data_IF_991357527123
#
_entry.id   IF_991357527123
#
_cell.length_a   1.000
_cell.length_b   1.000
_cell.length_c   1.000
_cell.angle_alpha   90.00
_cell.angle_beta   90.00
_cell.angle_gamma   90.00
#
_symmetry.space_group_name_H-M   'P 1'
#
loop_
_entity.id
_entity.type
_entity.pdbx_description
1 polymer ?
#
# COMPACT_ATOMS: atom_id res chain seq x y z
N UNK A 1 -36.99 2.73 -6.21
CA UNK A 1 -35.64 1.96 -5.49
C UNK A 1 -34.99 1.40 -7.28
N UNK A 2 -33.81 1.69 -7.64
CA UNK A 2 -33.20 1.14 -8.82
C UNK A 2 -33.44 0.05 -8.14
N UNK A 3 -33.05 -1.36 -9.32
CA UNK A 3 -32.48 -2.61 -8.72
C UNK A 3 -31.07 -2.69 -8.39
N UNK A 4 -30.54 -3.01 -7.58
CA UNK A 4 -29.21 -3.45 -7.12
C UNK A 4 -28.54 -3.94 -8.03
N UNK A 5 -27.29 -3.51 -8.80
CA UNK A 5 -26.61 -4.02 -10.04
C UNK A 5 -25.98 -5.18 -10.09
N UNK A 6 -26.27 -5.78 -11.12
CA UNK A 6 -25.85 -7.59 -11.09
C UNK A 6 -24.49 -7.37 -10.63
N UNK A 7 -23.98 -8.80 -10.24
CA UNK A 7 -22.41 -9.27 -10.15
C UNK A 7 -21.90 -9.01 -12.26
N UNK A 8 -22.50 -9.13 -12.37
CA UNK A 8 -21.54 -9.11 -13.92
C UNK A 8 -21.39 -7.37 -14.71
N UNK A 9 -22.52 -6.90 -14.06
CA UNK A 9 -22.51 -4.96 -13.95
C UNK A 9 -21.11 -4.39 -13.04
N UNK A 10 -20.89 -4.88 -11.88
CA UNK A 10 -20.18 -4.85 -10.97
C UNK A 10 -18.99 -5.01 -11.58
N UNK A 11 -18.42 -6.25 -12.34
CA UNK A 11 -17.05 -6.62 -12.19
C UNK A 11 -16.93 -6.00 -13.65
N UNK A 12 -17.99 -5.75 -14.26
CA UNK A 12 -17.32 -4.92 -15.65
C UNK A 12 -17.05 -3.54 -15.47
N UNK A 13 -17.75 -2.63 -14.52
CA UNK A 13 -17.46 -1.13 -14.13
C UNK A 13 -15.95 -1.79 -13.32
N UNK A 14 -15.90 -2.37 -12.68
CA UNK A 14 -14.38 -2.34 -11.55
C UNK A 14 -13.25 -2.75 -12.32
N UNK A 15 -13.66 -3.48 -13.36
CA UNK A 15 -12.40 -4.13 -14.29
C UNK A 15 -12.02 -2.93 -15.29
N UNK A 16 -13.01 -2.28 -15.96
CA UNK A 16 -12.77 -0.78 -16.80
C UNK A 16 -12.26 0.59 -15.71
N UNK A 17 -12.53 0.58 -14.59
CA UNK A 17 -11.97 1.50 -13.98
C UNK A 17 -10.68 1.23 -12.94
N UNK A 18 -10.10 -0.09 -13.27
CA UNK A 18 -9.08 -0.68 -12.50
C UNK A 18 -7.79 -0.44 -14.24
N UNK A 19 -8.49 -0.85 -14.91
CA UNK A 19 -7.55 -0.19 -16.55
C UNK A 19 -7.36 1.25 -16.34
N UNK A 20 -8.09 2.20 -15.73
CA UNK A 20 -8.22 3.52 -16.45
C UNK A 20 -7.63 4.19 -14.93
N UNK A 21 -7.78 3.65 -14.32
CA UNK A 21 -7.64 4.81 -12.49
C UNK A 21 -6.11 4.43 -12.72
N UNK A 22 -5.32 5.92 -13.10
CA UNK A 22 -3.58 5.86 -12.41
C UNK A 22 -4.24 7.23 -11.16
N UNK A 23 -3.09 7.42 -10.80
CA UNK A 23 -2.57 8.70 -9.65
C UNK A 23 -3.38 8.26 -8.36
N UNK A 24 -2.81 6.74 -8.01
CA UNK A 24 -3.33 6.37 -6.58
C UNK A 24 -4.50 6.63 -6.21
N UNK A 25 -4.46 6.42 -4.82
CA UNK A 25 -5.91 6.71 -3.91
C UNK A 25 -6.72 7.81 -4.03
N UNK A 26 -6.40 9.23 -4.38
CA UNK A 26 -7.31 10.17 -4.16
C UNK A 26 -7.89 10.17 -5.76
N UNK A 27 -6.87 9.94 -6.82
CA UNK A 27 -7.97 9.43 -7.87
C UNK A 27 -8.75 8.38 -7.87
N UNK A 28 -8.22 7.14 -7.47
CA UNK A 28 -9.03 6.64 -7.66
C UNK A 28 -10.83 6.83 -7.01
N UNK A 29 -10.48 7.42 -5.53
CA UNK A 29 -11.90 8.26 -5.10
C UNK A 29 -12.44 9.02 -5.74
N UNK A 30 -12.06 9.64 -6.67
CA UNK A 30 -12.31 10.64 -7.57
C UNK A 30 -13.10 9.80 -8.63
N UNK A 31 -12.80 8.62 -9.22
CA UNK A 31 -13.16 8.11 -10.17
C UNK A 31 -14.37 7.11 -10.08
N UNK A 32 -14.43 6.82 -8.73
CA UNK A 32 -15.46 6.28 -8.14
C UNK A 32 -16.75 7.03 -7.50
N UNK A 33 -16.24 8.24 -6.94
CA UNK A 33 -17.46 9.66 -6.70
C UNK A 33 -18.05 9.80 -8.51
N UNK A 34 -17.04 10.36 -9.16
CA UNK A 34 -18.03 10.29 -10.56
C UNK A 34 -18.61 9.15 -11.32
N UNK A 35 -18.12 8.02 -10.78
CA UNK A 35 -19.15 6.76 -11.54
C UNK A 35 -20.37 6.21 -10.58
N UNK A 36 -19.97 6.08 -8.98
CA UNK A 36 -21.02 5.38 -8.54
C UNK A 36 -21.80 6.56 -7.86
N UNK A 37 -21.55 7.48 -7.69
CA UNK A 37 -22.80 8.77 -7.15
C UNK A 37 -23.35 9.42 -8.22
N UNK A 38 -22.24 10.35 -8.90
CA UNK A 38 -22.75 10.97 -10.43
C UNK A 38 -23.22 10.24 -11.37
N UNK A 39 -22.91 9.34 -11.88
CA UNK A 39 -23.24 8.51 -13.66
C UNK A 39 -24.32 7.60 -13.05
N UNK A 40 -24.14 6.60 -12.20
CA UNK A 40 -24.99 5.33 -11.60
C UNK A 40 -25.74 5.62 -10.52
N UNK A 41 -25.37 6.52 -9.98
CA UNK A 41 -26.26 6.78 -8.61
C UNK A 41 -26.65 5.85 -7.71
N UNK A 42 -25.37 4.88 -7.61
CA UNK A 42 -25.72 3.31 -6.54
C UNK A 42 -25.61 4.32 -4.90
N UNK A 43 -25.07 5.65 -4.55
CA UNK A 43 -25.27 6.10 -3.46
C UNK A 43 -25.00 7.35 -3.65
N UNK A 44 -25.77 8.27 -2.49
CA UNK A 44 -25.36 9.40 -2.24
C UNK A 44 -24.31 10.30 -1.97
N UNK A 45 -23.83 11.35 -2.26
CA UNK A 45 -22.01 12.00 -1.59
C UNK A 45 -22.19 11.89 -0.19
N UNK A 46 -22.75 11.65 0.66
CA UNK A 46 -23.29 11.78 2.51
C UNK A 46 -22.83 9.94 3.17
N UNK A 47 -23.12 9.35 2.18
CA UNK A 47 -22.76 7.72 2.19
C UNK A 47 -21.85 7.40 1.36
N UNK A 48 -21.36 8.23 0.48
CA UNK A 48 -19.98 8.39 -0.41
C UNK A 48 -18.58 8.24 0.62
N UNK A 49 -18.49 9.64 1.19
CA UNK A 49 -17.99 10.59 2.20
C UNK A 49 -17.61 9.63 3.52
N UNK A 50 -18.60 9.07 4.02
CA UNK A 50 -18.52 8.35 5.06
C UNK A 50 -17.85 6.85 4.78
N UNK A 51 -18.29 6.49 4.00
CA UNK A 51 -17.32 5.18 2.88
C UNK A 51 -16.15 5.29 2.98
N UNK A 52 -15.55 6.29 2.74
CA UNK A 52 -14.29 7.06 2.33
C UNK A 52 -13.18 7.37 3.35
N UNK A 53 -14.38 7.79 4.58
CA UNK A 53 -14.12 8.18 5.91
C UNK A 53 -13.56 6.42 7.15
N UNK A 54 -14.59 5.73 6.40
CA UNK A 54 -14.43 4.21 7.06
C UNK A 54 -13.10 3.84 6.88
N UNK A 55 -12.75 3.97 5.55
CA UNK A 55 -11.92 3.05 5.03
C UNK A 55 -10.43 3.57 5.27
N UNK A 56 -10.58 4.77 5.38
CA UNK A 56 -9.24 5.67 5.77
C UNK A 56 -9.17 5.67 6.73
N UNK A 57 -9.93 5.21 7.96
CA UNK A 57 -9.57 5.41 9.24
C UNK A 57 -9.28 3.87 9.82
N UNK A 58 -9.56 2.69 8.76
CA UNK A 58 -9.29 1.39 8.61
C UNK A 58 -7.59 0.98 8.39
N UNK A 59 -6.87 0.01 9.08
CA UNK A 59 -5.54 -0.43 8.60
C UNK A 59 -5.94 -1.09 7.00
N UNK A 60 -4.93 -0.90 6.08
CA UNK A 60 -5.23 -1.49 4.77
C UNK A 60 -5.36 -0.59 3.68
N UNK A 61 -5.12 -1.02 2.64
CA UNK A 61 -5.10 -0.11 1.22
C UNK A 61 -6.34 0.73 1.31
N UNK A 62 -6.85 1.93 1.32
CA UNK A 62 -7.87 2.33 1.46
C UNK A 62 -8.53 2.79 0.13
N UNK A 63 -7.96 2.47 -1.35
CA UNK A 63 -8.81 3.02 -2.54
C UNK A 63 -9.23 1.27 -2.78
N UNK A 64 -8.40 0.11 -2.66
CA UNK A 64 -8.58 -1.33 -2.50
C UNK A 64 -10.22 -1.70 -1.40
N UNK A 65 -9.91 -0.82 0.13
CA UNK A 65 -11.08 -1.44 0.86
C UNK A 65 -12.42 0.05 0.32
N UNK A 66 -12.42 0.73 -0.08
CA UNK A 66 -13.35 1.44 -0.79
C UNK A 66 -13.85 0.75 -1.75
N UNK A 67 -13.43 0.43 -2.83
CA UNK A 67 -14.02 -0.54 -3.92
C UNK A 67 -14.88 -1.80 -3.06
N UNK A 68 -14.44 -2.67 -2.65
CA UNK A 68 -14.52 -3.54 -1.84
C UNK A 68 -15.81 -3.17 -1.07
N UNK A 69 -15.94 -2.33 -0.13
CA UNK A 69 -16.89 -1.88 0.64
C UNK A 69 -18.16 -1.16 -0.15
N UNK A 70 -18.18 -0.83 -1.48
CA UNK A 70 -18.92 -0.41 -2.61
C UNK A 70 -19.88 -1.93 -2.94
N UNK A 71 -18.49 -2.72 -3.59
CA UNK A 71 -19.14 -3.66 -3.53
C UNK A 71 -20.18 -4.65 -2.69
N UNK A 72 -19.94 -4.20 -1.53
CA UNK A 72 -20.41 -4.81 -0.65
C UNK A 72 -21.59 -4.43 0.09
N UNK A 73 -21.74 -3.15 -0.03
CA UNK A 73 -23.02 -2.38 0.02
C UNK A 73 -24.13 -2.81 -1.01
N UNK A 74 -23.76 -3.05 -2.03
CA UNK A 74 -24.84 -3.52 -3.42
C UNK A 74 -24.75 -4.58 -3.39
N UNK A 75 -24.18 -5.74 -3.28
CA UNK A 75 -23.97 -7.25 -3.17
C UNK A 75 -23.53 -7.84 -2.19
N UNK A 76 -23.21 -7.21 -1.14
CA UNK A 76 -22.43 -8.41 0.49
C UNK A 76 -21.64 -8.30 -0.04
N UNK A 77 -20.69 -9.90 0.66
CA UNK A 77 -19.08 -9.96 0.56
C UNK A 77 -19.13 -10.58 -0.66
N UNK A 78 -19.78 -11.13 -1.53
CA UNK A 78 -19.17 -11.56 -2.77
C UNK A 78 -19.42 -9.96 -4.23
N UNK A 79 -20.27 -9.19 -3.46
CA UNK A 79 -20.16 -8.28 -4.42
C UNK A 79 -18.91 -7.51 -3.95
N UNK A 80 -18.20 -7.34 -3.04
CA UNK A 80 -16.92 -6.95 -2.62
C UNK A 80 -16.21 -7.10 -3.48
N UNK A 81 -15.89 -8.50 -2.69
CA UNK A 81 -15.01 -9.17 -3.45
C UNK A 81 -14.79 -9.43 -5.15
N UNK A 82 -16.17 -9.63 -6.10
CA UNK A 82 -16.22 -9.14 -7.63
C UNK A 82 -15.65 -7.92 -7.75
N UNK A 83 -15.85 -6.72 -6.58
CA UNK A 83 -15.48 -5.66 -7.00
C UNK A 83 -13.86 -5.40 -7.01
N UNK A 84 -13.20 -5.72 -6.07
CA UNK A 84 -12.34 -6.06 -5.44
C UNK A 84 -10.93 -6.88 -6.68
N UNK A 85 -11.39 -7.66 -7.02
CA UNK A 85 -11.02 -8.63 -7.94
C UNK A 85 -10.43 -8.33 -9.19
N UNK A 86 -11.80 -7.70 -9.81
CA UNK A 86 -11.84 -6.58 -10.78
C UNK A 86 -11.12 -5.55 -11.20
N UNK A 87 -10.83 -4.95 -10.12
CA UNK A 87 -10.34 -4.01 -9.54
C UNK A 87 -8.89 -3.48 -10.12
N UNK A 88 -8.80 -4.80 -9.29
CA UNK A 88 -7.01 -4.87 -8.69
C UNK A 88 -6.44 -5.82 -10.23
N UNK A 89 -7.18 -6.64 -10.75
CA UNK A 89 -6.97 -7.65 -11.79
C UNK A 89 -6.20 -7.11 -12.78
N UNK A 90 -6.25 -6.21 -13.84
CA UNK A 90 -5.14 -5.53 -14.37
C UNK A 90 -4.10 -5.03 -14.01
N UNK A 91 -3.90 -4.27 -13.03
CA UNK A 91 -2.52 -3.91 -12.01
C UNK A 91 -2.03 -5.27 -11.84
N UNK A 92 -2.42 -6.42 -11.39
CA UNK A 92 -1.93 -7.59 -10.66
C UNK A 92 -1.14 -8.24 -12.12
N UNK A 93 -2.02 -8.23 -13.02
CA UNK A 93 -1.50 -8.95 -14.41
C UNK A 93 0.04 -8.19 -14.93
N UNK A 94 0.31 -6.88 -14.88
CA UNK A 94 1.14 -6.06 -15.51
C UNK A 94 2.06 -6.64 -14.60
N UNK A 95 1.69 -5.97 -13.01
CA UNK A 95 2.90 -6.56 -12.04
C UNK A 95 3.78 -8.29 -12.30
N UNK A 96 2.81 -9.10 -12.05
CA UNK A 96 3.52 -10.58 -12.33
C UNK A 96 3.82 -10.27 -13.87
N UNK A 97 3.58 -10.02 -15.19
CA UNK A 97 4.29 -9.49 -16.12
C UNK A 97 5.82 -9.02 -15.78
N UNK A 98 6.06 -8.27 -14.54
CA UNK A 98 7.30 -7.40 -14.71
C UNK A 98 7.69 -8.14 -13.50
N UNK A 99 7.34 -9.65 -12.86
CA UNK A 99 7.75 -10.31 -12.14
C UNK A 99 8.67 -11.43 -12.83
N UNK A 100 7.84 -11.96 -13.99
CA UNK A 100 8.06 -12.85 -14.99
C UNK A 100 8.98 -12.32 -16.21
N UNK A 101 9.23 -11.45 -16.08
CA UNK A 101 10.46 -10.38 -16.90
C UNK A 101 11.84 -10.41 -16.10
N UNK A 102 11.51 -10.04 -15.12
CA UNK A 102 13.01 -9.96 -13.98
C UNK A 102 13.25 -11.39 -13.71
N UNK A 103 12.10 -12.81 -13.58
CA UNK A 103 13.02 -13.58 -13.21
C UNK A 103 13.42 -14.47 -14.62
N UNK A 104 12.98 -14.43 -15.37
CA UNK A 104 13.36 -15.27 -16.56
C UNK A 104 14.11 -14.63 -17.77
N UNK A 105 14.64 -13.36 -17.77
CA UNK A 105 15.44 -12.56 -17.99
C UNK A 105 16.85 -12.66 -17.71
N UNK A 106 18.03 -13.74 -17.66
CA UNK A 106 19.11 -13.44 -17.09
C UNK A 106 19.76 -11.77 -17.08
N UNK A 107 19.12 -11.18 -17.71
CA UNK A 107 20.21 -9.53 -17.41
C UNK A 107 18.38 -8.52 -17.77
N UNK A 108 17.68 -8.10 -17.00
CA UNK A 108 17.43 -6.93 -16.49
C UNK A 108 18.46 -6.24 -16.09
N UNK A 109 18.63 -5.48 -17.60
CA UNK A 109 20.10 -4.40 -17.26
C UNK A 109 19.96 -3.46 -16.11
N UNK A 110 20.99 -3.91 -15.07
CA UNK A 110 20.97 -3.12 -13.67
C UNK A 110 20.80 -1.78 -13.85
N UNK A 111 20.47 -1.48 -14.67
CA UNK A 111 20.70 0.08 -15.13
C UNK A 111 19.24 0.97 -15.21
N UNK A 112 18.25 0.16 -15.96
CA UNK A 112 17.10 -0.21 -15.70
C UNK A 112 16.30 0.04 -13.91
N UNK A 113 16.57 -1.34 -13.47
CA UNK A 113 16.41 -0.69 -11.62
C UNK A 113 17.01 0.02 -11.31
N UNK A 114 17.83 0.94 -11.45
CA UNK A 114 18.57 1.51 -10.75
C UNK A 114 17.52 3.06 -11.21
N UNK A 115 17.27 3.80 -12.15
CA UNK A 115 16.54 4.56 -12.74
C UNK A 115 15.35 4.18 -12.19
N UNK A 116 14.60 2.95 -11.95
CA UNK A 116 12.77 2.73 -11.43
C UNK A 116 13.28 2.66 -9.99
N UNK A 117 14.47 2.57 -9.23
CA UNK A 117 14.64 3.21 -7.77
C UNK A 117 14.80 4.64 -7.65
N UNK A 118 15.55 5.42 -8.43
CA UNK A 118 15.32 7.03 -8.55
C UNK A 118 14.06 7.44 -8.39
N UNK A 119 13.31 6.72 -9.78
CA UNK A 119 11.97 6.98 -9.34
C UNK A 119 11.10 6.48 -8.41
N UNK A 120 11.00 5.84 -7.18
CA UNK A 120 10.71 5.57 -6.05
C UNK A 120 11.08 6.52 -5.09
N UNK A 121 12.39 6.83 -5.17
CA UNK A 121 12.55 8.20 -4.01
C UNK A 121 11.64 9.31 -4.39
N UNK A 122 11.75 10.03 -5.94
CA UNK A 122 10.70 11.08 -6.08
C UNK A 122 9.62 11.34 -5.88
N UNK A 123 9.06 9.91 -5.81
CA UNK A 123 7.55 9.00 -5.61
C UNK A 123 6.91 9.07 -4.03
N UNK A 124 8.31 8.73 -3.30
CA UNK A 124 7.98 8.99 -1.80
C UNK A 124 7.77 10.38 -1.53
N UNK A 125 9.14 11.09 -1.54
CA UNK A 125 9.11 11.94 -1.31
C UNK A 125 7.89 13.11 -1.94
N UNK A 126 7.37 12.59 -3.03
CA UNK A 126 5.92 13.76 -2.74
C UNK A 126 4.63 13.74 -2.17
N UNK A 127 4.17 11.59 -2.17
CA UNK A 127 3.25 11.39 -1.52
C UNK A 127 3.71 11.59 -0.02
N UNK A 128 4.79 11.71 0.53
CA UNK A 128 5.05 12.01 2.07
C UNK A 128 4.90 13.46 2.29
N UNK A 129 5.58 14.08 1.25
CA UNK A 129 4.65 15.42 1.68
C UNK A 129 3.10 16.19 1.30
N UNK A 130 2.16 15.66 0.40
CA UNK A 130 1.16 15.12 0.38
C UNK A 130 0.74 14.74 1.40
N UNK A 131 0.99 13.53 2.16
CA UNK A 131 -0.23 13.18 3.41
C UNK A 131 0.40 14.32 4.48
N UNK A 132 1.96 14.71 4.69
CA UNK A 132 2.05 15.16 5.94
C UNK A 132 1.29 16.94 6.07
N UNK A 133 0.64 16.96 4.62
CA UNK A 133 -0.13 18.59 5.32
C UNK A 133 -1.36 18.21 5.37
N UNK A 134 -2.12 16.61 5.23
CA UNK A 134 -3.43 16.52 5.33
C UNK A 134 -3.20 15.97 6.96
N UNK A 135 -2.11 14.48 6.87
CA UNK A 135 -2.50 14.03 8.16
C UNK A 135 -1.65 14.90 9.05
N UNK A 136 -0.73 15.62 9.24
CA UNK A 136 0.00 16.48 10.28
C UNK A 136 -0.42 18.09 10.73
N UNK A 137 -1.40 18.33 10.40
CA UNK A 137 -1.92 19.79 10.14
C UNK A 137 -1.53 20.78 11.50
N UNK A 138 -1.44 20.21 12.53
CA UNK A 138 -0.64 20.56 13.64
C UNK A 138 0.29 20.42 14.18
N UNK A 139 1.10 21.17 15.67
CA UNK A 139 2.33 20.61 15.91
C UNK A 139 2.42 19.76 16.88
N UNK A 140 1.90 19.09 17.34
CA UNK A 140 1.21 17.90 18.04
C UNK A 140 1.03 16.79 17.08
N UNK A 141 0.47 17.20 15.88
CA UNK A 141 0.36 15.53 15.33
C UNK A 141 2.10 15.43 14.19
N UNK A 142 3.00 17.14 13.76
CA UNK A 142 4.17 16.81 13.54
C UNK A 142 5.24 16.65 14.44
N UNK A 143 4.86 16.97 15.58
CA UNK A 143 5.83 16.43 16.69
C UNK A 143 6.07 14.94 16.96
N UNK A 144 4.60 14.79 16.77
CA UNK A 144 4.70 13.17 17.05
C UNK A 144 5.07 12.41 15.37
N UNK A 145 5.34 12.67 14.61
CA UNK A 145 5.50 12.32 13.07
C UNK A 145 6.74 12.25 13.02
N UNK A 146 7.99 13.45 13.45
CA UNK A 146 9.07 13.28 13.44
C UNK A 146 9.73 12.69 14.84
N UNK A 147 8.92 12.03 15.74
CA UNK A 147 9.81 11.37 16.60
C UNK A 147 9.25 9.90 16.24
N UNK A 148 8.49 9.43 15.71
CA UNK A 148 8.03 8.48 14.85
C UNK A 148 8.77 8.20 13.54
N UNK A 149 9.47 9.13 12.88
CA UNK A 149 10.32 9.00 12.29
C UNK A 149 11.84 8.89 12.58
N UNK A 150 12.16 9.80 13.89
CA UNK A 150 13.81 9.40 14.13
C UNK A 150 14.05 8.00 15.10
N UNK A 151 12.70 7.12 15.59
CA UNK A 151 13.14 6.27 16.03
C UNK A 151 12.86 5.08 14.45
N UNK A 152 12.24 5.28 14.00
CA UNK A 152 11.94 4.39 12.54
C UNK A 152 13.46 4.33 11.78
N UNK A 153 13.99 5.30 11.80
CA UNK A 153 15.17 5.80 11.42
C UNK A 153 16.61 5.04 11.94
N UNK A 154 16.64 5.16 13.84
CA UNK A 154 17.78 5.26 13.77
C UNK A 154 18.19 3.84 14.95
N UNK A 155 16.44 3.19 14.66
CA UNK A 155 16.59 1.92 15.98
C UNK A 155 16.85 0.93 14.37
N UNK A 156 16.69 0.74 13.56
CA UNK A 156 17.45 -0.54 12.00
C UNK A 156 18.23 -0.41 11.97
N UNK A 157 18.65 1.25 12.23
CA UNK A 157 20.63 1.57 11.86
C UNK A 157 21.77 0.97 12.88
N UNK A 158 20.62 0.96 14.45
CA UNK A 158 21.60 0.18 14.91
C UNK A 158 21.40 -1.14 16.12
N UNK A 159 20.53 -1.60 15.02
CA UNK A 159 19.70 -2.89 15.89
C UNK A 159 18.82 -3.36 14.65
N UNK A 160 19.37 -3.68 13.40
CA UNK A 160 18.61 -4.27 12.35
C UNK A 160 17.34 -5.51 12.61
N UNK A 161 17.93 -5.89 13.36
CA UNK A 161 16.73 -7.46 14.19
C UNK A 161 15.28 -6.68 14.60
N UNK A 162 15.57 -5.52 15.40
CA UNK A 162 14.01 -4.94 16.02
C UNK A 162 13.71 -3.84 14.92
N UNK A 163 14.03 -4.19 13.84
CA UNK A 163 13.12 -3.03 12.49
C UNK A 163 11.27 -2.96 12.69
N UNK A 164 11.40 -4.51 12.87
CA UNK A 164 9.50 -4.82 12.71
C UNK A 164 9.05 -4.58 13.98
N UNK A 165 9.75 -4.40 15.07
CA UNK A 165 9.10 -4.99 16.37
C UNK A 165 8.77 -2.95 16.44
N UNK A 166 10.09 -2.10 16.32
CA UNK A 166 10.14 -0.49 16.35
C UNK A 166 8.90 -0.46 15.32
N UNK A 167 8.84 -0.51 14.48
CA UNK A 167 7.41 -0.27 13.46
C UNK A 167 6.57 -0.27 14.41
N UNK A 168 5.86 -1.27 14.90
CA UNK A 168 5.22 -2.05 15.30
C UNK A 168 5.05 -1.06 16.72
N UNK A 169 5.81 -0.92 17.26
CA UNK A 169 6.06 -0.06 18.58
C UNK A 169 5.53 1.18 18.64
N UNK A 170 6.43 1.91 17.24
CA UNK A 170 5.82 3.35 17.15
C UNK A 170 4.36 3.74 16.53
N UNK A 171 4.09 2.86 15.94
CA UNK A 171 2.70 3.24 15.16
C UNK A 171 1.90 2.88 16.71
N UNK A 172 1.67 1.97 17.56
CA UNK A 172 0.89 1.41 18.88
C UNK A 172 0.84 3.03 19.67
N UNK A 173 2.21 3.44 20.09
CA UNK A 173 2.61 4.26 20.59
C UNK A 173 2.01 5.46 20.26
N UNK A 174 2.01 5.85 19.14
CA UNK A 174 1.72 6.56 18.59
C UNK A 174 0.12 7.32 18.49
N UNK A 175 -0.77 6.01 18.42
CA UNK A 175 -2.28 5.72 18.75
C UNK A 175 -2.45 6.03 20.09
N UNK A 176 -2.06 5.51 21.35
CA UNK A 176 -1.89 6.30 22.30
C UNK A 176 -1.78 7.11 22.64
N UNK A 177 -0.37 7.39 22.32
CA UNK A 177 -0.13 9.67 22.81
C UNK A 177 -1.46 10.01 21.80
N UNK A 178 -1.88 9.34 20.61
CA UNK A 178 -2.99 10.27 20.04
C UNK A 178 -4.07 10.52 20.97
N UNK A 179 -4.64 9.04 21.49
CA UNK A 179 -5.99 8.89 22.40
C UNK A 179 -6.20 10.35 23.25
N UNK A 180 -4.64 10.33 23.91
CA UNK A 180 -5.10 11.82 24.71
C UNK A 180 -4.97 12.91 24.04
N UNK A 181 -5.08 13.28 23.01
CA UNK A 181 -5.05 14.38 21.79
C UNK A 181 -6.35 14.51 21.95
N UNK A 182 -6.85 16.32 22.03
CA UNK A 182 -8.04 16.61 21.93
C UNK A 182 -8.44 16.24 20.41
N UNK A 183 -9.41 15.53 19.76
CA UNK A 183 -10.17 15.93 18.98
C UNK A 183 -11.29 17.17 18.79
N UNK A 184 -11.76 17.76 17.92
CA UNK A 184 -12.39 18.89 17.13
C UNK A 184 -13.70 17.72 17.04
N UNK A 185 -14.93 18.16 17.47
CA UNK A 185 -16.19 17.54 17.38
C UNK A 185 -16.91 18.03 15.84
N UNK A 186 -16.46 17.64 14.59
CA UNK A 186 -17.44 17.46 13.30
C UNK A 186 -18.00 16.94 13.29
N UNK A 187 -19.46 17.67 13.55
CA UNK A 187 -20.85 16.73 13.20
C UNK A 187 -21.10 16.40 11.52
N UNK A 188 -21.05 15.85 11.00
CA UNK A 188 -21.42 15.16 10.03
C UNK A 188 -22.68 14.33 10.05
N UNK A 189 -23.87 14.36 9.84
CA UNK A 189 -25.40 13.41 9.96
C UNK A 189 -25.30 13.21 8.32
N UNK A 190 -24.41 11.31 8.58
CA UNK A 190 -24.87 11.30 7.64
C UNK A 190 -24.79 9.28 7.77
N UNK A 191 -25.66 8.14 7.33
CA UNK A 191 -25.91 7.03 7.52
C UNK A 191 -25.63 6.03 6.63
N UNK A 192 -24.37 5.62 7.01
CA UNK A 192 -24.33 3.67 6.44
C UNK A 192 -24.52 2.54 6.93
N UNK A 193 -25.88 3.06 6.40
CA UNK A 193 -26.81 1.59 7.08
C UNK A 193 -26.75 0.30 6.45
N UNK A 194 -25.40 -0.55 7.25
CA UNK A 194 -25.45 -1.89 5.93
C UNK A 194 -25.84 -2.76 6.77
N UNK A 195 -26.85 -3.17 6.22
CA UNK A 195 -27.89 -4.31 6.54
C UNK A 195 -27.17 -5.77 5.65
N UNK A 196 -26.65 -5.71 4.88
CA UNK A 196 -25.74 -6.65 3.87
C UNK A 196 -25.13 -7.44 4.88
N UNK A 197 -23.93 -7.06 5.83
CA UNK A 197 -23.13 -8.21 6.67
C UNK A 197 -23.83 -8.13 7.95
N UNK A 198 -24.60 -9.80 7.89
CA UNK A 198 -24.79 -10.16 9.44
C UNK A 198 -23.92 -10.28 10.62
N UNK A 199 -23.89 -10.01 11.52
CA UNK A 199 -23.27 -9.84 13.45
C UNK A 199 -21.85 -10.86 13.17
N UNK A 200 -22.21 -11.96 12.51
CA UNK A 200 -21.55 -13.54 13.05
C UNK A 200 -20.66 -13.08 11.56
N UNK A 201 -20.58 -12.86 10.43
CA UNK A 201 -20.20 -12.64 9.47
C UNK A 201 -18.67 -11.36 9.77
N UNK A 202 -19.32 -10.59 10.46
CA UNK A 202 -18.41 -9.39 11.39
C UNK A 202 -17.09 -9.92 12.09
N UNK A 203 -17.61 -10.77 12.65
CA UNK A 203 -17.62 -11.50 14.00
C UNK A 203 -16.13 -12.47 12.95
N UNK A 204 -16.27 -13.36 12.48
CA UNK A 204 -15.58 -13.65 11.61
C UNK A 204 -14.26 -13.26 11.04
N UNK A 205 -14.94 -12.31 9.68
CA UNK A 205 -13.54 -11.27 9.76
C UNK A 205 -13.10 -10.86 10.30
N UNK A 206 -13.59 -9.79 11.66
CA UNK A 206 -12.65 -9.71 12.63
C UNK A 206 -11.62 -10.64 13.19
N UNK A 207 -11.90 -11.69 13.16
CA UNK A 207 -10.88 -12.95 13.76
C UNK A 207 -10.01 -13.34 12.86
N UNK A 208 -10.65 -13.52 11.34
CA UNK A 208 -9.25 -13.25 9.97
C UNK A 208 -7.98 -12.07 10.26
N UNK A 209 -8.87 -11.35 10.02
CA UNK A 209 -7.93 -9.63 10.43
C UNK A 209 -6.88 -10.36 11.77
N UNK A 210 -7.16 -10.63 12.96
CA UNK A 210 -6.87 -10.81 14.13
C UNK A 210 -5.52 -11.36 13.76
N UNK A 211 -6.52 -12.64 13.14
CA UNK A 211 -5.35 -14.19 12.88
C UNK A 211 -3.95 -13.66 11.88
N UNK A 212 -4.74 -12.74 10.81
CA UNK A 212 -3.79 -12.61 9.50
C UNK A 212 -2.41 -11.89 10.09
N UNK A 213 -2.79 -10.51 11.34
CA UNK A 213 -1.77 -9.44 11.83
C UNK A 213 -1.35 -10.24 13.23
N UNK A 214 -1.50 -11.36 13.65
CA UNK A 214 -0.66 -11.41 14.69
C UNK A 214 0.01 -13.36 14.90
N UNK A 215 -0.95 -14.06 14.24
CA UNK A 215 -0.64 -15.58 14.31
C UNK A 215 0.92 -16.10 13.41
N UNK A 216 1.30 -15.04 12.19
CA UNK A 216 2.84 -15.08 11.08
C UNK A 216 3.50 -15.08 12.84
N UNK A 217 3.55 -13.99 13.19
CA UNK A 217 5.06 -13.61 13.91
C UNK A 217 4.70 -14.33 15.26
N UNK A 218 3.38 -14.92 15.61
CA UNK A 218 3.44 -16.31 16.58
C UNK A 218 4.45 -17.45 16.69
N UNK A 219 4.24 -17.69 15.12
CA UNK A 219 4.56 -18.58 14.08
C UNK A 219 6.08 -18.86 14.58
N UNK A 220 6.97 -17.93 14.24
CA UNK A 220 7.96 -17.50 13.53
C UNK A 220 8.29 -17.34 14.75
N UNK A 221 7.98 -16.90 16.16
CA UNK A 221 8.44 -16.83 17.82
C UNK A 221 9.31 -18.29 17.99
N UNK A 222 7.99 -18.98 17.66
CA UNK A 222 7.77 -20.41 17.79
C UNK A 222 8.66 -21.29 17.30
N UNK A 223 9.22 -20.88 15.87
CA UNK A 223 10.26 -21.77 15.04
C UNK A 223 9.61 -22.48 14.39
N UNK A 224 8.08 -22.48 13.88
CA UNK A 224 7.14 -22.97 12.99
C UNK A 224 6.64 -21.93 11.67
N UNK A 225 8.19 -21.81 10.63
CA UNK A 225 7.95 -20.84 10.22
C UNK A 225 8.18 -21.66 8.75
N UNK A 226 9.00 -21.20 8.07
CA UNK A 226 9.62 -21.87 7.02
C UNK A 226 8.43 -21.53 5.41
N UNK A 227 8.04 -22.38 4.67
CA UNK A 227 7.46 -21.89 3.45
C UNK A 227 5.97 -20.90 3.66
N UNK A 228 5.61 -20.66 5.26
CA UNK A 228 4.11 -19.96 5.09
C UNK A 228 5.23 -18.59 5.32
N UNK A 229 6.49 -18.38 6.01
CA UNK A 229 6.72 -17.20 6.38
C UNK A 229 6.69 -15.66 5.24
N UNK A 230 6.66 -16.37 4.39
CA UNK A 230 6.53 -14.87 3.12
C UNK A 230 5.06 -14.38 3.07
N UNK A 231 4.13 -15.41 3.05
CA UNK A 231 2.86 -15.08 3.12
C UNK A 231 2.45 -14.10 4.65
N UNK A 232 3.17 -14.80 5.65
CA UNK A 232 3.18 -13.98 7.04
C UNK A 232 3.35 -12.91 6.80
N UNK A 233 4.70 -12.61 6.41
CA UNK A 233 5.24 -11.07 6.54
C UNK A 233 4.31 -10.38 5.19
N UNK A 234 3.97 -10.80 4.07
CA UNK A 234 2.76 -10.34 3.15
C UNK A 234 1.35 -9.53 3.97
N UNK A 235 1.05 -10.80 5.23
CA UNK A 235 -0.08 -10.77 5.90
C UNK A 235 -0.04 -9.57 6.66
N UNK A 236 1.01 -9.54 7.87
CA UNK A 236 1.26 -8.42 8.84
C UNK A 236 1.34 -7.32 8.29
N UNK A 237 2.24 -6.70 6.71
CA UNK A 237 2.39 -5.74 6.21
C UNK A 237 0.73 -5.38 5.52
N UNK A 238 0.25 -5.71 5.14
CA UNK A 238 -1.17 -5.70 5.05
C UNK A 238 -2.09 -5.32 6.11
N UNK A 239 -1.99 -5.81 7.41
CA UNK A 239 -2.52 -5.55 8.23
C UNK A 239 -2.47 -4.29 9.50
N UNK A 240 -1.17 -3.99 9.04
CA UNK A 240 -0.32 -2.69 9.97
C UNK A 240 -0.53 -1.14 9.12
N UNK A 241 -1.09 -1.60 7.55
CA UNK A 241 -0.92 -0.49 6.78
C UNK A 241 -2.15 0.89 7.23
N UNK A 242 -1.63 1.62 7.54
CA UNK A 242 -2.72 2.96 7.94
C UNK A 242 -2.60 3.98 6.59
N UNK A 243 -3.51 5.06 6.54
CA UNK A 243 -2.95 5.98 5.47
C UNK A 243 -2.57 5.95 4.22
N UNK A 244 -2.51 4.77 3.58
CA UNK A 244 -2.10 4.88 2.23
C UNK A 244 -1.46 3.78 1.58
N UNK A 245 -1.66 3.33 0.43
CA UNK A 245 -0.43 2.70 -0.35
C UNK A 245 0.62 2.66 -0.33
N UNK A 246 1.30 4.02 -0.11
CA UNK A 246 3.05 3.95 -0.17
C UNK A 246 3.54 4.14 1.56
N UNK A 247 2.45 3.92 2.06
CA UNK A 247 3.15 2.97 3.87
C UNK A 247 3.22 2.38 4.01
N UNK A 248 2.64 1.04 2.79
CA UNK A 248 3.31 0.10 3.21
C UNK A 248 4.49 -0.41 3.09
N UNK A 249 5.62 0.58 2.02
CA UNK A 249 6.79 0.26 1.73
C UNK A 249 8.03 -0.14 2.81
N UNK A 250 7.87 0.81 3.72
CA UNK A 250 8.65 0.15 4.91
C UNK A 250 8.27 -0.92 5.85
N UNK A 251 6.78 -1.55 5.72
CA UNK A 251 6.79 -2.83 6.28
C UNK A 251 7.21 -4.32 4.92
N UNK A 252 6.99 -3.81 3.88
CA UNK A 252 6.77 -4.87 3.36
C UNK A 252 9.03 -5.12 3.24
N UNK A 253 9.68 -4.02 3.37
CA UNK A 253 11.26 -3.80 3.12
C UNK A 253 11.24 -4.77 4.40
N UNK A 254 10.57 -4.53 5.74
CA UNK A 254 10.87 -5.34 6.73
C UNK A 254 10.77 -6.52 6.72
N UNK A 255 10.02 -6.75 6.04
CA UNK A 255 9.16 -8.75 6.09
C UNK A 255 10.19 -9.09 4.81
N UNK A 256 10.23 -8.60 3.64
CA UNK A 256 10.82 -9.36 2.69
C UNK A 256 12.60 -9.06 1.72
N UNK A 257 12.90 -7.79 2.31
CA UNK A 257 14.40 -7.18 1.74
C UNK A 257 15.39 -8.10 3.06
N UNK A 258 14.88 -7.51 4.34
CA UNK A 258 15.52 -7.69 5.56
C UNK A 258 15.69 -9.11 5.74
N UNK A 259 14.58 -10.58 5.47
CA UNK A 259 15.36 -11.73 5.15
C UNK A 259 16.07 -12.07 4.19
N UNK A 260 16.07 -11.10 3.27
CA UNK A 260 16.82 -11.37 2.22
C UNK A 260 15.84 -12.43 1.31
N UNK A 261 14.82 -12.63 1.17
CA UNK A 261 14.22 -13.21 -0.14
C UNK A 261 13.91 -12.08 -1.70
N UNK A 262 13.71 -10.77 -1.45
CA UNK A 262 14.01 -10.03 -2.22
C UNK A 262 14.79 -9.17 -1.96
N UNK A 263 15.70 -8.93 -3.00
CA UNK A 263 17.14 -7.68 -2.71
C UNK A 263 16.59 -6.51 -3.20
N UNK A 264 17.17 -5.68 -2.23
CA UNK A 264 17.04 -4.26 -2.44
C UNK A 264 16.63 -3.30 -4.08
N UNK A 265 17.01 -3.77 -5.00
CA UNK A 265 17.49 -2.98 -6.08
C UNK A 265 16.12 -3.78 -6.79
N UNK A 266 15.40 -4.83 -7.02
CA UNK A 266 14.46 -5.46 -7.32
C UNK A 266 13.26 -4.88 -6.80
N UNK A 267 12.86 -5.25 -5.12
CA UNK A 267 12.19 -4.43 -4.49
C UNK A 267 11.52 -3.00 -4.81
N UNK A 268 13.06 -2.30 -4.78
CA UNK A 268 12.31 -0.39 -5.16
C UNK A 268 12.35 -0.41 -6.80
N UNK A 269 12.92 -0.84 -7.67
CA UNK A 269 12.34 -1.54 -9.06
C UNK A 269 10.77 -1.65 -9.23
N UNK A 270 10.62 -2.97 -8.25
CA UNK A 270 8.86 -3.11 -8.32
C UNK A 270 8.35 -2.48 -7.87
N UNK A 271 8.06 -1.65 -6.99
CA UNK A 271 7.60 -0.60 -6.08
C UNK A 271 7.51 0.82 -7.10
N UNK A 272 8.79 0.92 -7.98
CA UNK A 272 8.26 2.29 -8.95
C UNK A 272 7.62 1.81 -10.23
N UNK A 273 7.50 0.42 -10.62
CA UNK A 273 6.47 -0.48 -11.56
C UNK A 273 4.97 -0.23 -11.16
N UNK A 274 4.82 -0.82 -9.79
CA UNK A 274 3.81 -0.66 -8.85
C UNK A 274 3.08 1.48 -9.51
N UNK A 275 3.96 2.01 -9.05
CA UNK A 275 3.21 3.60 -9.56
C UNK A 275 3.10 3.91 -10.99
N UNK A 276 3.67 3.20 -12.06
CA UNK A 276 3.56 3.36 -13.41
C UNK A 276 2.38 2.51 -14.02
N UNK A 277 1.94 1.59 -13.35
CA UNK A 277 0.24 1.08 -13.76
C UNK A 277 -0.69 1.52 -13.67
N UNK A 278 -1.84 1.46 -14.05
CA UNK A 278 -3.07 2.14 -13.51
C UNK A 278 -3.82 0.90 -12.20
N UNK A 279 -4.67 1.13 -11.80
CA UNK A 279 -5.69 0.59 -10.61
C UNK A 279 -4.40 0.64 -9.26
N UNK A 280 -4.98 0.25 -8.04
CA UNK A 280 -4.42 -0.36 -6.35
C UNK A 280 -2.85 -0.63 -6.82
N UNK A 281 -2.23 0.39 -5.93
CA UNK A 281 -0.66 0.10 -5.61
C UNK A 281 -0.42 -1.24 -4.91
N UNK A 282 -1.53 -1.64 -3.92
CA UNK A 282 -1.66 -3.60 -3.75
C UNK A 282 -1.17 -4.82 -4.52
N UNK A 283 -1.40 -3.95 -5.88
CA UNK A 283 -0.71 -4.83 -6.52
C UNK A 283 0.52 -5.50 -6.93
N UNK A 284 1.48 -4.56 -6.00
CA UNK A 284 2.26 -4.58 -5.52
C UNK A 284 2.69 -6.32 -4.99
N UNK A 285 1.80 -6.70 -4.32
CA UNK A 285 1.75 -7.82 -3.75
C UNK A 285 1.94 -9.06 -4.47
N UNK A 286 1.71 -8.60 -6.31
CA UNK A 286 1.38 -9.63 -7.29
C UNK A 286 3.32 -9.55 -7.36
N UNK A 287 4.33 -8.76 -7.83
CA UNK A 287 5.29 -8.77 -8.02
C UNK A 287 6.22 -9.47 -7.21
N UNK A 288 5.97 -8.89 -5.91
CA UNK A 288 6.93 -9.27 -4.62
C UNK A 288 6.19 -10.64 -4.61
N UNK A 289 5.21 -11.54 -4.70
CA UNK A 289 4.94 -12.90 -4.86
C UNK A 289 5.16 -13.59 -5.89
N UNK A 290 5.87 -13.16 -7.03
CA UNK A 290 6.35 -13.24 -8.04
C UNK A 290 7.88 -13.47 -8.04
N UNK A 291 8.54 -12.70 -7.29
CA UNK A 291 9.90 -12.82 -7.15
C UNK A 291 10.66 -12.66 -5.85
N UNK A 292 9.98 -13.47 -4.96
CA UNK A 292 10.51 -14.01 -3.36
C UNK A 292 11.01 -15.44 -3.77
N UNK A 293 12.24 -15.76 -2.99
CA UNK A 293 13.19 -16.72 -3.00
C UNK A 293 13.08 -16.91 -2.03
N UNK A 294 12.24 -17.80 -1.40
CA UNK A 294 12.10 -18.29 -0.09
C UNK A 294 11.71 -19.85 -0.14
N UNK A 295 12.40 -21.02 0.54
CA UNK A 295 11.88 -22.18 0.79
C UNK A 295 10.92 -22.24 0.78
N UNK A 296 10.40 -23.35 -0.04
CA UNK A 296 8.86 -23.93 -0.24
C UNK A 296 7.89 -22.82 -0.31
N UNK A 297 8.40 -21.46 -0.89
CA UNK A 297 7.51 -20.56 -1.59
C UNK A 297 7.28 -21.08 -3.64
N UNK A 298 6.35 -20.54 -4.12
CA UNK A 298 5.93 -21.48 -5.49
C UNK A 298 7.33 -21.29 -6.41
N UNK A 299 7.61 -20.05 -6.30
CA UNK A 299 8.92 -19.42 -6.66
C UNK A 299 9.91 -20.62 -6.76
N UNK A 300 10.29 -21.10 -5.88
CA UNK A 300 11.17 -21.99 -5.35
C UNK A 300 11.14 -23.67 -5.61
N UNK A 301 9.69 -23.63 -5.52
CA UNK A 301 9.15 -25.51 -5.36
C UNK A 301 8.62 -25.45 -6.57
N UNK A 302 8.31 -24.69 -7.34
CA UNK A 302 7.63 -25.12 -8.97
C UNK A 302 8.78 -24.57 -9.68
N UNK A 303 9.28 -23.72 -9.46
CA UNK A 303 9.85 -22.93 -10.39
C UNK A 303 9.39 -22.35 -11.81
N UNK A 304 10.11 -21.69 -12.85
CA UNK A 304 9.81 -21.03 -14.04
C UNK A 304 8.78 -20.25 -13.76
N UNK A 305 7.55 -19.78 -14.79
CA UNK A 305 7.00 -18.95 -14.70
C UNK A 305 5.22 -19.34 -14.35
N UNK A 306 5.31 -20.74 -14.05
CA UNK A 306 4.07 -21.48 -12.84
C UNK A 306 4.22 -20.97 -11.22
N UNK A 307 5.37 -21.35 -11.33
CA UNK A 307 5.92 -20.91 -9.58
C UNK A 307 5.68 -19.26 -9.68
N UNK A 308 6.48 -18.14 -10.14
CA UNK A 308 5.67 -17.15 -10.51
C UNK A 308 4.83 -16.57 -10.57
N UNK A 309 4.13 -17.29 -11.23
CA UNK A 309 2.41 -16.52 -11.58
C UNK A 309 1.44 -17.22 -10.02
N UNK A 310 2.17 -18.24 -9.61
CA UNK A 310 1.36 -18.63 -8.35
C UNK A 310 1.67 -18.13 -7.28
N UNK A 311 2.93 -17.75 -7.16
CA UNK A 311 3.48 -16.74 -6.01
C UNK A 311 2.82 -15.17 -6.11
N UNK A 312 2.28 -14.64 -7.38
CA UNK A 312 1.90 -13.44 -7.70
C UNK A 312 0.45 -13.50 -6.81
N UNK A 313 -0.05 -14.60 -6.92
CA UNK A 313 -1.63 -14.95 -6.81
C UNK A 313 -1.68 -14.61 -5.37
N UNK A 314 -0.62 -15.78 -4.96
CA UNK A 314 -0.29 -15.76 -3.27
C UNK A 314 -0.17 -14.48 -2.90
N UNK A 315 0.58 -13.47 -3.16
CA UNK A 315 1.27 -12.20 -2.34
C UNK A 315 0.01 -11.51 -2.93
N UNK A 316 -0.39 -11.23 -3.90
CA UNK A 316 -1.79 -9.93 -3.97
C UNK A 316 -2.74 -10.26 -3.00
N UNK A 317 -3.00 -11.63 -2.74
CA UNK A 317 -3.76 -12.29 -1.86
C UNK A 317 -3.69 -12.01 -0.36
N UNK A 318 -2.56 -12.30 -0.19
CA UNK A 318 -1.83 -12.08 1.38
C UNK A 318 -1.67 -10.99 1.65
N UNK A 319 -1.25 -9.68 0.89
CA UNK A 319 -1.25 -8.68 1.45
C UNK A 319 -2.43 -7.73 1.07
N UNK A 320 -3.71 -7.98 0.53
CA UNK A 320 -5.04 -7.39 0.61
C UNK A 320 -5.64 -8.21 1.26
N UNK A 321 -5.66 -9.32 1.74
CA UNK A 321 -6.45 -10.14 3.04
C UNK A 321 -7.54 -9.50 4.02
N UNK A 322 -6.08 -8.75 4.93
CA UNK A 322 -6.71 -8.37 6.04
C UNK A 322 -7.09 -7.26 6.17
N UNK A 323 -6.75 -6.01 5.20
CA UNK A 323 -7.38 -4.70 4.57
C UNK A 323 -8.97 -5.32 4.42
N UNK A 324 -9.27 -5.96 3.36
CA UNK A 324 -10.59 -6.60 3.41
C UNK A 324 -11.54 -7.11 4.11
N UNK A 325 -10.49 -7.96 5.03
CA UNK A 325 -11.66 -8.46 6.38
C UNK A 325 -12.15 -7.66 7.85
N UNK A 326 -10.93 -6.65 7.88
CA UNK A 326 -11.57 -5.33 8.73
C UNK A 326 -12.30 -4.38 8.42
N UNK A 327 -12.73 -4.39 6.85
CA UNK A 327 -13.73 -3.77 6.57
C UNK A 327 -15.12 -4.76 6.49
N UNK A 328 -15.15 -5.81 6.17
CA UNK A 328 -16.33 -6.38 6.66
C UNK A 328 -16.80 -6.37 7.87
N UNK A 329 -15.64 -6.47 9.24
CA UNK A 329 -15.87 -7.02 10.75
C UNK A 329 -16.19 -5.16 10.94
N UNK A 330 -15.86 -4.23 10.58
CA UNK A 330 -16.47 -2.75 11.34
C UNK A 330 -17.51 -2.22 10.43
N UNK A 331 -17.32 -2.32 9.02
CA UNK A 331 -18.73 -1.69 8.63
C UNK A 331 -20.16 -1.89 9.22
N UNK A 332 -20.80 -2.74 9.83
CA UNK A 332 -21.71 -3.27 10.57
C UNK A 332 -22.12 -2.08 12.05
N UNK A 333 -20.63 -1.90 12.37
CA UNK A 333 -20.35 -0.88 13.83
C UNK A 333 -20.07 0.23 13.61
N UNK A 334 -19.80 0.96 12.41
CA UNK A 334 -19.07 2.09 11.77
C UNK A 334 -19.87 3.10 12.71
N UNK A 335 -21.34 3.34 12.47
CA UNK A 335 -22.13 4.55 13.10
C UNK A 335 -21.83 4.69 14.51
N UNK A 336 -21.64 3.76 15.18
CA UNK A 336 -21.35 3.87 16.41
C UNK A 336 -20.14 3.75 17.03
N UNK A 337 -18.88 3.65 15.89
CA UNK A 337 -17.44 3.65 16.24
C UNK A 337 -17.15 5.20 16.08
N UNK A 338 -17.64 5.73 14.90
CA UNK A 338 -17.28 6.94 14.18
C UNK A 338 -17.30 8.19 15.37
N UNK A 339 -18.72 7.98 15.65
CA UNK A 339 -19.12 8.97 16.80
C UNK A 339 -18.17 9.50 17.99
N UNK A 340 -16.87 8.05 18.52
CA UNK A 340 -15.96 8.18 19.65
C UNK A 340 -15.39 8.99 19.27
N UNK A 341 -15.28 9.78 20.29
CA UNK A 341 -13.64 10.94 20.61
C UNK A 341 -12.64 10.24 20.38
N UNK A 342 -12.05 9.13 21.03
CA UNK A 342 -11.08 8.81 21.69
C UNK A 342 -10.74 7.56 20.55
N UNK A 343 -11.49 6.98 19.76
CA UNK A 343 -11.27 6.87 18.33
C UNK A 343 -10.89 7.58 17.09
N UNK A 344 -11.57 8.20 17.35
CA UNK A 344 -10.99 9.86 16.61
C UNK A 344 -9.36 10.28 16.77
N UNK A 345 -9.73 10.66 17.64
CA UNK A 345 -7.55 10.59 18.29
C UNK A 345 -6.41 9.65 18.85
N UNK A 346 -7.37 8.57 18.68
CA UNK A 346 -6.10 7.31 18.81
C UNK A 346 -5.74 7.57 16.84
N UNK A 347 -6.83 7.27 15.88
CA UNK A 347 -6.89 7.25 14.65
C UNK A 347 -6.27 8.65 14.04
N UNK A 348 -6.10 9.43 14.72
CA UNK A 348 -5.37 11.09 14.53
C UNK A 348 -3.69 11.00 14.57
N UNK A 349 -3.44 10.25 16.12
CA UNK A 349 -1.88 10.14 16.40
C UNK A 349 -1.50 8.83 15.49
N UNK A 350 -2.13 7.54 15.30
CA UNK A 350 -1.60 6.58 14.12
C UNK A 350 -1.02 7.02 13.46
N UNK A 351 -1.77 8.08 12.53
CA UNK A 351 -2.12 8.85 10.96
C UNK A 351 -0.81 9.88 11.15
N UNK A 352 -0.41 10.49 12.32
CA UNK A 352 0.41 10.98 12.48
C UNK A 352 2.37 10.07 12.76
N UNK A 353 1.99 8.56 13.30
CA UNK A 353 3.36 7.66 12.93
C UNK A 353 3.48 7.80 12.16
N UNK A 354 2.18 7.11 10.63
CA UNK A 354 2.35 7.10 9.69
C UNK A 354 3.24 7.72 9.23
N UNK A 355 2.75 9.32 8.38
CA UNK A 355 3.93 10.28 7.97
C UNK A 355 5.24 9.92 8.56
N UNK A 356 5.64 9.69 9.76
CA UNK A 356 6.72 9.47 10.25
C UNK A 356 7.34 8.32 9.39
N UNK A 357 6.76 7.24 9.30
CA UNK A 357 6.79 5.82 9.21
C UNK A 357 7.69 6.02 7.84
N UNK A 358 6.82 7.15 6.79
CA UNK A 358 7.34 7.46 5.22
C UNK A 358 8.86 8.00 5.37
N UNK A 359 8.41 9.37 5.93
CA UNK A 359 9.89 9.62 6.62
C UNK A 359 11.08 8.94 6.63
N UNK A 360 10.95 8.53 7.68
CA UNK A 360 11.77 6.66 8.22
C UNK A 360 12.27 6.33 6.70
N UNK A 361 11.38 5.92 6.05
CA UNK A 361 11.50 5.09 4.75
C UNK A 361 12.37 5.91 3.09
N UNK A 362 11.86 6.84 3.43
CA UNK A 362 12.24 7.86 2.17
C UNK A 362 13.79 8.46 2.42
N UNK A 363 13.97 8.43 4.14
CA UNK A 363 15.49 8.88 3.92
C UNK A 363 16.81 7.46 4.00
N UNK A 364 15.96 6.15 4.11
CA UNK A 364 16.57 4.91 4.13
C UNK A 364 16.59 4.62 2.60
N UNK A 365 15.90 4.70 2.03
CA UNK A 365 15.38 4.36 0.52
C UNK A 365 16.43 5.73 0.01
N UNK A 366 16.89 6.93 0.05
CA UNK A 366 17.52 7.51 -0.60
C UNK A 366 18.92 7.73 -0.33
N UNK A 367 19.32 6.85 1.02
CA UNK A 367 20.99 6.63 1.31
C UNK A 367 20.93 5.31 0.84
N UNK A 368 19.99 4.47 0.64
CA UNK A 368 20.48 3.32 -0.48
C UNK A 368 20.63 3.19 -1.38
N UNK A 369 19.99 4.23 -2.27
CA UNK A 369 20.50 4.81 -3.63
C UNK A 369 21.75 5.12 -3.75
N UNK A 370 21.99 6.26 -3.15
CA UNK A 370 22.85 7.57 -2.83
C UNK A 370 24.27 6.67 -2.52
N UNK A 371 24.32 5.35 -2.28
CA UNK A 371 25.77 4.39 -2.31
C UNK A 371 25.82 4.17 -3.27
N UNK A 372 24.51 3.56 -3.85
CA UNK A 372 24.87 3.21 -5.94
C UNK A 372 25.34 4.22 -6.61
N UNK A 373 25.18 5.60 -6.29
CA UNK A 373 25.11 6.57 -7.36
C UNK A 373 26.74 7.06 -6.75
N UNK A 374 27.34 6.66 -5.53
CA UNK A 374 28.43 7.19 -4.77
C UNK A 374 29.66 6.39 -5.88
N UNK A 375 29.07 4.71 -5.76
CA UNK A 375 29.91 3.82 -6.06
C UNK A 375 30.50 4.06 -7.94
N UNK A 376 29.85 4.72 -7.77
CA UNK A 376 29.78 4.75 -9.70
C UNK A 376 30.79 6.29 -9.97
N UNK A 377 30.73 6.79 -9.15
CA UNK A 377 31.34 7.78 -8.97
C UNK A 377 30.63 9.66 -9.00
N UNK A 378 30.91 10.75 -9.17
CA UNK A 378 30.71 11.77 -8.35
C UNK A 378 29.81 12.21 -9.86
N UNK A 379 30.48 12.50 -10.93
CA UNK A 379 29.74 12.45 -12.12
C UNK A 379 28.27 12.16 -12.19
N UNK A 380 27.94 10.33 -10.95
CA UNK A 380 26.69 9.79 -11.42
C UNK A 380 25.88 10.17 -10.31
N UNK A 381 26.55 10.72 -9.24
CA UNK A 381 25.79 11.50 -7.97
C UNK A 381 25.29 13.02 -8.67
N UNK A 382 25.65 13.44 -9.07
CA UNK A 382 25.22 14.79 -10.11
C UNK A 382 24.10 14.76 -10.89
N UNK A 383 24.29 13.14 -11.33
CA UNK A 383 23.56 12.90 -12.66
C UNK A 383 22.59 12.85 -11.86
N UNK A 384 22.10 11.70 -11.13
CA UNK A 384 20.76 11.00 -10.31
C UNK A 384 20.44 12.22 -9.72
N UNK A 385 20.96 12.82 -8.80
CA UNK A 385 20.53 14.24 -7.83
C UNK A 385 19.80 15.06 -8.92
N UNK A 386 20.30 15.33 -10.06
CA UNK A 386 19.58 16.33 -11.47
C UNK A 386 17.89 15.49 -11.34
N UNK A 387 18.24 14.00 -11.89
CA UNK A 387 17.15 13.21 -12.59
C UNK A 387 16.28 13.46 -11.20
N UNK A 388 16.38 12.76 -9.89
CA UNK A 388 15.63 12.81 -8.67
C UNK A 388 14.88 14.68 -8.50
N UNK A 389 15.51 15.20 -9.23
CA UNK A 389 14.99 16.72 -8.84
C UNK A 389 13.82 17.06 -9.94
N UNK A 390 14.26 16.71 -10.99
CA UNK A 390 13.41 17.14 -12.09
C UNK A 390 12.13 16.45 -12.19
N UNK A 391 12.29 14.39 -11.60
CA UNK A 391 11.37 14.04 -11.33
C UNK A 391 10.26 14.41 -10.37
N UNK A 392 11.23 14.76 -9.96
CA UNK A 392 10.27 15.31 -7.99
C UNK A 392 9.39 16.18 -8.84
N UNK A 393 10.21 17.33 -9.10
CA UNK A 393 9.56 18.49 -9.47
C UNK A 393 8.44 18.27 -10.77
N UNK A 394 8.47 17.29 -11.54
CA UNK A 394 7.08 17.06 -12.74
C UNK A 394 6.36 16.08 -11.44
N UNK A 395 6.67 15.53 -10.88
CA UNK A 395 5.36 15.14 -9.65
C UNK A 395 4.38 16.12 -8.88
N UNK A 396 5.36 17.28 -8.59
CA UNK A 396 4.43 17.94 -7.52
C UNK A 396 3.98 19.21 -8.00
N UNK A 397 5.00 19.65 -9.42
CA UNK A 397 3.72 20.48 -10.35
C UNK A 397 2.52 19.83 -11.24
N UNK A 398 2.47 18.31 -11.40
CA UNK A 398 1.39 17.75 -11.88
C UNK A 398 1.63 17.71 -13.24
N UNK A 399 2.39 18.20 -14.15
CA UNK A 399 2.84 18.23 -15.57
C UNK A 399 3.07 16.85 -15.81
N UNK A 400 3.95 16.28 -15.29
CA UNK A 400 3.67 14.74 -15.82
C UNK A 400 2.90 13.44 -14.84
N UNK A 401 1.79 12.38 -15.45
CA UNK A 401 1.65 11.64 -14.57
C UNK A 401 2.59 10.68 -13.94
N UNK A 402 2.58 10.35 -12.43
CA UNK A 402 3.14 9.27 -11.72
C UNK A 402 3.97 8.00 -13.36
N UNK A 403 2.93 7.30 -13.74
CA UNK A 403 3.56 6.30 -14.51
C UNK A 403 4.56 6.97 -15.62
N UNK A 404 4.33 8.19 -16.34
CA UNK A 404 4.93 8.29 -17.14
C UNK A 404 6.86 9.60 -16.63
N UNK A 405 6.66 9.68 -15.38
CA UNK A 405 7.71 9.95 -14.55
C UNK A 405 8.76 8.74 -14.13
N UNK A 406 8.09 7.55 -14.22
CA UNK A 406 8.69 6.40 -13.54
C UNK A 406 9.25 5.94 -14.89
N UNK A 407 8.30 5.80 -15.79
CA UNK A 407 9.49 4.82 -17.11
C UNK A 407 10.34 5.89 -17.53
N UNK A 408 9.87 7.14 -17.73
CA UNK A 408 10.87 8.27 -18.12
C UNK A 408 12.36 8.22 -17.43
N UNK A 409 12.27 8.14 -16.18
CA UNK A 409 13.64 8.17 -15.57
C UNK A 409 14.25 6.90 -15.65
N UNK A 410 13.24 5.43 -15.59
CA UNK A 410 14.04 4.32 -15.44
C UNK A 410 14.63 3.94 -17.37
N UNK A 411 13.87 4.24 -18.34
CA UNK A 411 14.67 4.40 -19.25
C UNK A 411 15.59 5.35 -20.20
N UNK A 412 15.58 6.17 -19.45
CA UNK A 412 16.71 7.51 -19.20
C UNK A 412 18.23 6.88 -18.70
N UNK A 413 17.89 6.31 -18.04
CA UNK A 413 19.29 5.46 -16.97
C UNK A 413 19.38 5.04 -17.55
N UNK A 414 18.77 3.46 -17.98
CA UNK A 414 19.23 2.65 -18.76
C UNK A 414 19.97 3.35 -20.25
N UNK A 415 18.74 3.78 -21.00
CA UNK A 415 19.67 4.86 -21.77
C UNK A 415 21.49 4.91 -21.54
N UNK A 416 21.60 5.97 -21.02
CA UNK A 416 22.92 6.54 -20.36
C UNK A 416 23.86 5.23 -20.19
N UNK A 417 23.13 4.53 -19.24
CA UNK A 417 24.65 3.34 -18.92
C UNK A 417 24.72 2.72 -19.63
N UNK A 418 23.84 2.28 -21.23
CA UNK A 418 24.38 1.56 -21.54
C UNK A 418 25.44 2.32 -23.17
N UNK A 419 24.92 3.46 -22.84
CA UNK A 419 26.20 4.40 -23.67
C UNK A 419 27.32 4.60 -23.46
N UNK A 420 27.41 4.80 -21.97
CA UNK A 420 29.08 5.20 -20.91
C UNK A 420 29.53 3.79 -21.07
#
# INVERSE_FOLDING_TARGET
MEQAPSLGDLARRFLALGCIAFGGPVAHLAHFRERFVEDEAWMDDATFADLIALCQSLPGPSSSQTCFAIGVLQRGWIGGLVAWSCFILPSAMLMTGLAVGITSMVALDVSLLHGLALAAVAVILNAMLGLAGTLTPDRPTRALALMAASVLFLVPLAWPGLAALATLAAVVLCGVIGSRMKSESTSAESRVECTTVGPLTARVALGLFLAAALLPGALQTLGVGGALDPAGGLLRSGAFVFGGGHVVLPLLQAEVVEPGWVDQATFLAGYGGANAVPGPMFSFGAFLGGVIEADGWPTATLGGIGGVVLGAVLGVVALNLPGLAVVVACLPFWEEVRHRPSVRSTLRGINAGVVGLLGAALLLTAMAVGEISMSRGTIWLVFDGTLLTVAFALLRTKRAPPWAVVLGTGSLVAAVLTLA
#
